data_IF_326554415068
#
_entry.id   IF_326554415068
#
_cell.length_a   1.000
_cell.length_b   1.000
_cell.length_c   1.000
_cell.angle_alpha   90.00
_cell.angle_beta   90.00
_cell.angle_gamma   90.00
#
_symmetry.space_group_name_H-M   'P 1'
#
loop_
_entity.id
_entity.type
_entity.pdbx_description
1 polymer ?
#
# COMPACT_ATOMS: atom_id res chain seq x y z
N UNK A 1 24.13 -3.29 -5.13
CA UNK A 1 23.13 -2.50 -4.62
C UNK A 1 23.78 -1.32 -4.29
N UNK A 2 25.13 -0.67 -4.85
CA UNK A 2 25.75 0.56 -4.82
C UNK A 2 25.32 1.68 -5.46
N UNK A 3 25.26 2.92 -4.53
CA UNK A 3 25.00 4.23 -5.27
C UNK A 3 25.43 4.05 -6.16
N UNK A 4 25.14 4.92 -7.04
CA UNK A 4 26.22 5.51 -8.29
C UNK A 4 26.90 6.67 -8.23
N UNK A 5 28.29 6.76 -8.22
CA UNK A 5 28.55 8.25 -8.04
C UNK A 5 28.26 9.42 -8.48
N UNK A 6 28.04 10.59 -7.71
CA UNK A 6 27.11 11.52 -8.31
C UNK A 6 26.06 11.43 -7.65
N UNK A 7 25.69 10.51 -6.97
CA UNK A 7 24.21 10.49 -6.99
C UNK A 7 23.66 9.80 -5.21
N UNK A 8 22.93 10.25 -4.94
CA UNK A 8 22.50 10.44 -3.34
C UNK A 8 21.38 9.76 -3.17
N UNK A 9 21.06 8.57 -2.03
CA UNK A 9 19.46 8.12 -1.64
C UNK A 9 18.83 8.55 -0.98
N UNK A 10 17.59 9.23 -1.17
CA UNK A 10 16.25 9.23 -0.74
C UNK A 10 15.49 7.89 -0.69
N UNK A 11 15.07 8.12 0.96
CA UNK A 11 14.32 7.36 1.64
C UNK A 11 12.49 8.19 1.03
N UNK A 12 11.38 7.39 0.65
CA UNK A 12 10.70 8.36 0.59
C UNK A 12 9.38 7.37 1.35
N UNK A 13 8.18 8.45 1.77
CA UNK A 13 7.26 7.65 1.77
C UNK A 13 5.77 7.88 1.57
N UNK A 14 5.19 7.21 0.85
CA UNK A 14 4.14 7.09 -0.24
C UNK A 14 2.45 6.54 0.52
N UNK A 15 1.30 7.44 0.42
CA UNK A 15 0.38 6.96 0.46
C UNK A 15 -0.44 6.96 -0.61
N UNK A 16 -1.09 5.83 -1.10
CA UNK A 16 -2.00 5.37 -2.41
C UNK A 16 -3.04 4.83 -2.29
N UNK A 17 -4.30 5.38 -3.24
CA UNK A 17 -5.51 4.51 -3.00
C UNK A 17 -5.25 3.33 -4.70
N UNK A 18 -4.91 1.85 -4.09
CA UNK A 18 -4.96 1.33 -5.09
C UNK A 18 -5.50 0.75 -5.99
N UNK A 19 -6.89 1.09 -6.18
CA UNK A 19 -7.97 1.11 -7.51
C UNK A 19 -7.53 1.45 -8.71
N UNK A 20 -7.24 2.72 -8.88
CA UNK A 20 -6.86 3.72 -9.48
C UNK A 20 -4.97 2.85 -10.88
N UNK A 21 -4.79 2.65 -10.24
CA UNK A 21 -3.31 1.94 -10.23
C UNK A 21 -2.66 0.46 -10.47
N UNK A 22 -2.00 -0.14 -11.58
CA UNK A 22 -1.77 -1.54 -11.99
C UNK A 22 -0.73 -2.24 -10.78
N UNK A 23 -0.82 -1.65 -9.71
CA UNK A 23 0.03 -2.16 -8.86
C UNK A 23 0.95 -1.13 -8.29
N UNK A 24 2.06 -1.64 -7.55
CA UNK A 24 3.33 -0.47 -7.22
C UNK A 24 4.24 -0.65 -8.47
N UNK A 25 5.00 -2.04 -8.93
CA UNK A 25 5.69 -1.47 -9.77
C UNK A 25 5.86 -1.11 -10.69
N UNK A 26 6.37 -0.76 -11.64
CA UNK A 26 6.30 -0.04 -12.93
C UNK A 26 6.62 -1.48 -14.11
N UNK A 27 5.80 -1.17 -15.31
CA UNK A 27 5.38 -1.95 -16.34
C UNK A 27 5.36 -1.33 -17.28
N UNK A 28 6.22 -2.25 -18.36
CA UNK A 28 6.75 -1.34 -19.74
C UNK A 28 5.70 -1.41 -20.96
N UNK A 29 4.98 -2.46 -20.73
CA UNK A 29 4.23 -2.61 -21.99
C UNK A 29 2.24 -2.39 -22.07
N UNK A 30 1.94 -1.77 -23.03
CA UNK A 30 0.77 -1.58 -23.10
C UNK A 30 -0.21 -2.78 -23.61
N UNK A 31 0.56 -4.56 -23.35
CA UNK A 31 0.65 -5.41 -23.94
C UNK A 31 -0.82 -6.26 -23.35
N UNK A 32 -2.14 -6.47 -23.57
CA UNK A 32 -3.65 -7.08 -22.60
C UNK A 32 -3.83 -5.91 -21.68
N UNK A 33 -4.06 -4.65 -22.29
CA UNK A 33 -4.65 -3.39 -21.36
C UNK A 33 -5.92 -3.76 -21.22
N UNK A 34 -7.02 -4.89 -21.87
CA UNK A 34 -8.20 -5.23 -21.41
C UNK A 34 -8.28 -6.69 -20.77
N UNK A 35 -8.64 -7.16 -19.62
CA UNK A 35 -8.48 -7.81 -19.23
C UNK A 35 -9.75 -8.89 -19.74
N UNK A 36 -9.63 -9.99 -19.30
CA UNK A 36 -11.11 -11.48 -19.69
C UNK A 36 -12.01 -11.30 -19.33
N UNK A 37 -12.31 -10.27 -17.70
CA UNK A 37 -13.26 -9.70 -17.36
C UNK A 37 -13.62 -8.65 -17.81
N UNK A 38 -13.39 -7.73 -19.33
CA UNK A 38 -13.12 -6.77 -19.86
C UNK A 38 -12.92 -5.76 -19.06
N UNK A 39 -12.46 -5.51 -18.47
CA UNK A 39 -11.45 -4.56 -17.60
C UNK A 39 -10.28 -3.60 -18.67
N UNK A 40 -10.33 -2.30 -18.93
CA UNK A 40 -9.65 -1.51 -19.29
C UNK A 40 -8.77 -0.91 -18.60
N UNK A 41 -7.59 -0.94 -19.25
CA UNK A 41 -6.38 -0.72 -18.34
C UNK A 41 -5.61 0.36 -18.89
N UNK A 42 -5.96 0.58 -20.52
CA UNK A 42 -5.27 1.91 -20.63
C UNK A 42 -5.08 3.10 -20.45
N UNK A 43 -4.02 3.88 -19.91
CA UNK A 43 -3.67 5.06 -19.38
C UNK A 43 -3.53 5.05 -18.11
N UNK A 44 -3.77 3.62 -18.23
CA UNK A 44 -3.56 3.89 -16.42
C UNK A 44 -2.05 3.17 -15.64
N UNK A 45 -1.35 4.20 -14.78
CA UNK A 45 -0.32 4.21 -14.32
C UNK A 45 -0.14 3.16 -13.42
N UNK A 46 1.16 2.47 -13.18
CA UNK A 46 1.46 2.16 -12.00
C UNK A 46 1.89 3.38 -10.79
N UNK A 47 2.39 3.17 -9.34
CA UNK A 47 2.42 4.39 -8.60
C UNK A 47 3.79 4.42 -8.52
N UNK A 48 4.93 3.68 -9.37
CA UNK A 48 6.49 3.41 -9.93
C UNK A 48 6.11 4.07 -11.26
N UNK A 49 5.44 4.21 -11.73
CA UNK A 49 5.44 5.12 -12.87
C UNK A 49 4.94 6.44 -12.84
N UNK A 50 4.28 6.38 -12.32
CA UNK A 50 3.39 8.10 -11.38
C UNK A 50 4.98 8.83 -10.86
N UNK A 51 5.62 7.89 -10.17
CA UNK A 51 6.53 8.61 -9.29
C UNK A 51 7.57 9.05 -10.57
N UNK A 52 7.83 8.04 -11.72
CA UNK A 52 8.89 8.21 -12.54
C UNK A 52 8.72 9.32 -13.75
N UNK A 53 7.14 10.17 -13.99
CA UNK A 53 7.63 10.54 -14.62
C UNK A 53 6.84 12.44 -13.57
N UNK A 54 6.74 11.94 -11.98
CA UNK A 54 7.20 13.41 -11.29
C UNK A 54 8.57 13.93 -11.51
N UNK A 55 9.69 12.16 -11.36
CA UNK A 55 10.92 12.68 -11.28
C UNK A 55 11.71 13.17 -12.64
N UNK A 56 11.02 12.41 -13.95
CA UNK A 56 11.62 12.98 -15.43
C UNK A 56 11.14 14.34 -15.71
N UNK A 57 10.15 15.01 -14.79
CA UNK A 57 9.80 16.63 -14.91
C UNK A 57 10.43 17.09 -14.04
N UNK A 58 10.53 16.59 -13.00
CA UNK A 58 11.69 17.48 -11.76
C UNK A 58 13.21 17.19 -12.14
N UNK A 59 14.00 16.07 -12.10
CA UNK A 59 15.17 16.36 -12.61
C UNK A 59 15.58 15.70 -13.55
N UNK A 60 14.71 15.15 -14.24
CA UNK A 60 15.20 15.29 -15.75
C UNK A 60 15.45 13.39 -15.87
N UNK A 61 15.27 12.32 -17.01
CA UNK A 61 15.37 11.02 -16.82
C UNK A 61 16.37 10.88 -16.92
N UNK A 62 18.29 11.52 -16.68
CA UNK A 62 19.31 10.58 -16.06
C UNK A 62 19.56 11.70 -14.70
N UNK A 63 18.70 12.15 -14.38
CA UNK A 63 18.92 13.17 -13.02
C UNK A 63 18.31 12.14 -11.42
N UNK A 64 18.24 10.55 -12.21
CA UNK A 64 17.48 10.26 -10.73
C UNK A 64 17.93 8.74 -11.62
N UNK A 65 17.95 7.56 -10.38
CA UNK A 65 18.20 6.19 -10.89
C UNK A 65 17.29 5.23 -10.64
N UNK A 66 17.79 4.35 -9.78
CA UNK A 66 17.48 3.32 -8.89
C UNK A 66 16.10 3.91 -8.15
N UNK A 67 14.54 3.38 -8.29
CA UNK A 67 13.72 3.20 -7.91
C UNK A 67 13.13 2.01 -7.04
N UNK A 68 13.64 2.02 -5.83
CA UNK A 68 13.07 0.35 -4.78
C UNK A 68 12.14 0.38 -3.67
N UNK A 69 11.03 -0.11 -3.76
CA UNK A 69 10.07 0.06 -2.78
C UNK A 69 10.08 -1.09 -2.03
N UNK A 70 9.74 -0.99 -1.02
CA UNK A 70 9.90 -1.64 0.47
C UNK A 70 8.94 -3.01 0.04
N UNK A 71 7.73 -2.89 0.15
CA UNK A 71 6.89 -3.64 -0.28
C UNK A 71 6.29 -3.22 -1.28
N UNK A 72 6.19 -4.23 -2.58
CA UNK A 72 5.31 -4.55 -3.39
C UNK A 72 4.05 -4.77 -3.33
N UNK A 73 3.30 -3.79 -3.80
CA UNK A 73 1.49 -4.20 -4.10
C UNK A 73 0.85 -4.33 -5.13
N UNK A 74 0.76 -5.46 -5.00
CA UNK A 74 -1.01 -5.80 -6.41
C UNK A 74 -1.66 -4.95 -6.58
N UNK A 75 -2.16 -4.89 -8.13
CA UNK A 75 -3.18 -3.98 -8.36
C UNK A 75 -4.45 -3.83 -7.37
N UNK A 76 -4.80 -2.67 -7.39
CA UNK A 76 -6.21 -2.58 -6.30
C UNK A 76 -5.61 -2.78 -4.86
N UNK A 77 -4.41 -2.85 -4.55
CA UNK A 77 -3.41 -2.93 -2.84
C UNK A 77 -3.47 -1.62 -2.75
N UNK A 78 -3.90 -1.29 -1.80
CA UNK A 78 -4.03 0.04 -1.03
C UNK A 78 -2.41 0.39 -0.13
N UNK A 79 -1.84 1.73 -0.04
CA UNK A 79 -0.90 1.88 1.41
C UNK A 79 -1.13 2.74 1.89
N UNK A 80 -1.21 2.67 2.85
CA UNK A 80 -1.18 3.93 4.29
C UNK A 80 0.15 4.77 4.40
N UNK A 81 1.37 3.85 4.30
CA UNK A 81 2.20 4.14 4.44
C UNK A 81 3.71 3.50 4.13
N UNK A 82 3.36 3.08 2.57
CA UNK A 82 4.54 2.52 1.80
C UNK A 82 6.16 3.18 1.70
N UNK A 83 7.44 2.52 2.04
CA UNK A 83 8.44 3.08 1.66
C UNK A 83 8.74 3.27 0.54
N UNK A 84 9.64 4.03 -0.33
CA UNK A 84 10.88 3.40 -1.30
C UNK A 84 11.77 3.89 -1.16
N UNK A 85 12.98 3.55 -1.95
CA UNK A 85 13.96 4.57 -1.89
C UNK A 85 14.24 4.97 -3.49
N UNK A 86 14.67 6.06 -3.87
CA UNK A 86 15.49 6.82 -5.30
C UNK A 86 16.71 6.92 -5.28
N UNK A 87 17.44 7.21 -6.16
CA UNK A 87 18.85 7.69 -5.90
C UNK A 87 18.77 8.45 -7.27
N UNK A 88 19.21 9.79 -6.55
CA UNK A 88 19.05 11.51 -7.22
C UNK A 88 20.41 11.71 -7.10
N UNK A 89 20.60 12.45 -8.57
CA UNK A 89 22.11 12.82 -8.97
C UNK A 89 22.13 14.04 -7.94
N UNK A 90 23.38 14.16 -7.09
CA UNK A 90 23.76 15.26 -6.28
C UNK A 90 24.52 16.70 -6.76
N UNK A 91 23.49 16.58 -7.82
CA UNK A 91 24.41 17.78 -9.03
C UNK A 91 23.61 18.42 -9.92
N UNK A 92 22.65 19.11 -10.38
CA UNK A 92 22.09 19.29 -11.65
C UNK A 92 22.89 21.17 -11.83
N UNK A 93 23.59 20.89 -13.02
CA UNK A 93 24.04 22.31 -13.35
C UNK A 93 23.03 23.25 -13.78
N UNK A 94 23.29 24.55 -13.34
CA UNK A 94 22.79 25.90 -13.48
C UNK A 94 23.40 26.39 -15.01
N UNK A 95 22.44 27.31 -15.44
CA UNK A 95 22.70 27.75 -16.96
C UNK A 95 24.25 28.45 -16.80
N UNK A 96 24.55 28.67 -15.48
CA UNK A 96 25.92 29.45 -15.60
C UNK A 96 27.04 28.08 -15.32
N UNK A 97 26.88 26.65 -15.48
CA UNK A 97 27.89 25.54 -14.67
C UNK A 97 28.23 25.41 -13.10
N UNK A 98 26.82 26.12 -12.67
CA UNK A 98 27.42 26.00 -11.40
C UNK A 98 26.34 24.78 -10.36
N UNK A 99 26.91 23.89 -9.73
CA UNK A 99 26.15 22.61 -9.42
C UNK A 99 24.64 23.06 -7.86
N UNK A 100 24.06 22.67 -8.39
CA UNK A 100 22.54 22.84 -7.98
C UNK A 100 22.48 21.29 -7.09
N UNK A 101 22.52 21.93 -5.49
CA UNK A 101 22.11 19.96 -4.84
C UNK A 101 20.61 19.94 -4.40
N UNK A 102 19.77 19.05 -4.82
CA UNK A 102 18.58 19.21 -4.03
C UNK A 102 18.72 18.41 -2.79
N UNK A 103 17.70 20.03 -1.58
CA UNK A 103 17.76 19.58 -0.70
C UNK A 103 16.52 18.78 -0.79
N UNK A 104 16.13 18.20 0.59
CA UNK A 104 15.39 16.86 1.02
C UNK A 104 13.94 17.42 0.53
N UNK A 105 13.63 18.75 1.03
CA UNK A 105 12.97 19.62 1.41
C UNK A 105 12.21 20.01 0.03
N UNK A 106 13.17 20.48 -1.20
CA UNK A 106 12.74 21.01 -2.53
C UNK A 106 12.16 19.73 -3.21
N UNK A 107 12.82 18.96 -3.12
CA UNK A 107 12.98 17.17 -3.49
C UNK A 107 11.54 16.68 -3.11
N UNK A 108 11.06 17.03 -1.85
CA UNK A 108 10.00 16.71 -1.28
C UNK A 108 8.96 17.35 -2.41
N UNK A 109 8.64 18.89 -2.10
CA UNK A 109 7.94 19.67 -2.57
C UNK A 109 7.41 19.68 -3.80
N UNK A 110 8.82 19.50 -5.12
CA UNK A 110 8.55 19.21 -6.10
C UNK A 110 7.68 18.02 -6.58
N UNK A 111 8.49 17.08 -6.02
CA UNK A 111 7.81 15.77 -6.37
C UNK A 111 6.31 15.26 -6.27
N UNK A 112 5.64 16.45 -4.67
CA UNK A 112 4.44 16.70 -4.39
C UNK A 112 3.82 17.19 -5.52
N UNK A 113 4.09 18.94 -5.85
CA UNK A 113 3.75 19.38 -7.20
C UNK A 113 3.43 18.18 -8.00
N UNK A 114 4.34 17.60 -8.97
CA UNK A 114 4.26 16.94 -9.97
C UNK A 114 2.97 16.18 -9.68
N UNK A 115 3.16 15.12 -8.72
CA UNK A 115 2.14 14.18 -8.35
C UNK A 115 0.84 14.46 -8.46
N UNK A 116 0.52 15.87 -7.88
CA UNK A 116 -0.68 16.68 -7.46
C UNK A 116 -0.84 16.90 -9.49
N UNK A 117 -0.12 17.87 -9.90
CA UNK A 117 -0.48 18.55 -11.30
C UNK A 117 -1.25 16.92 -12.05
N UNK A 118 -0.28 16.16 -12.22
CA UNK A 118 -0.93 14.53 -12.90
C UNK A 118 -2.48 14.70 -12.46
N UNK A 119 -2.88 14.38 -11.20
CA UNK A 119 -3.48 13.93 -10.86
C UNK A 119 -4.90 15.01 -11.49
N UNK A 120 -4.29 16.69 -11.71
CA UNK A 120 -5.63 17.12 -11.58
C UNK A 120 -5.82 16.87 -13.48
N UNK A 121 -5.01 16.80 -14.47
CA UNK A 121 -4.78 16.62 -16.14
C UNK A 121 -5.88 15.78 -16.17
N UNK A 122 -5.99 14.20 -15.34
CA UNK A 122 -6.62 13.26 -15.66
C UNK A 122 -8.18 13.68 -15.41
N UNK A 123 -8.48 14.15 -14.40
CA UNK A 123 -10.31 14.47 -14.44
C UNK A 123 -10.46 15.50 -15.37
N UNK A 124 -9.29 16.08 -15.90
CA UNK A 124 -10.18 17.35 -16.77
C UNK A 124 -10.28 16.46 -18.56
N UNK A 125 -9.60 15.08 -18.66
CA UNK A 125 -9.98 14.32 -19.90
C UNK A 125 -11.36 13.69 -19.58
N UNK A 126 -12.23 13.64 -18.29
CA UNK A 126 -12.95 12.82 -18.00
C UNK A 126 -14.08 13.53 -17.98
N UNK A 127 -14.06 15.18 -18.15
CA UNK A 127 -15.49 15.74 -18.28
C UNK A 127 -15.31 17.03 -18.42
N UNK A 128 -16.05 18.01 -19.26
CA UNK A 128 -16.27 19.23 -19.61
C UNK A 128 -15.67 20.30 -18.62
N UNK A 129 -14.77 21.08 -19.34
CA UNK A 129 -13.46 21.64 -18.79
C UNK A 129 -14.22 22.43 -17.70
N UNK A 130 -13.22 22.70 -16.05
CA UNK A 130 -13.02 23.63 -15.80
C UNK A 130 -11.77 24.28 -16.18
N UNK A 131 -11.46 25.42 -16.71
CA UNK A 131 -10.44 26.43 -17.28
C UNK A 131 -9.44 26.47 -15.82
N UNK A 132 -8.85 25.81 -15.82
CA UNK A 132 -7.65 25.66 -14.73
C UNK A 132 -6.51 26.99 -16.07
N UNK A 133 -6.62 28.15 -15.10
CA UNK A 133 -6.00 29.61 -15.57
C UNK A 133 -4.73 29.17 -15.87
N UNK A 134 -3.22 29.41 -17.09
CA UNK A 134 -2.34 29.11 -17.85
C UNK A 134 -1.77 29.81 -16.57
N UNK A 135 -1.46 28.70 -15.72
CA UNK A 135 -0.30 28.81 -14.72
C UNK A 135 0.74 28.51 -14.66
N UNK A 136 1.85 29.89 -14.90
CA UNK A 136 3.13 29.69 -15.48
C UNK A 136 3.68 28.43 -14.75
N UNK A 137 4.87 27.92 -15.71
CA UNK A 137 5.58 26.90 -15.66
C UNK A 137 6.89 27.23 -14.87
N UNK A 138 6.60 26.46 -13.41
CA UNK A 138 7.68 26.90 -12.37
C UNK A 138 8.99 25.79 -13.19
N UNK A 139 10.22 27.24 -13.04
CA UNK A 139 11.56 26.08 -13.08
C UNK A 139 12.36 25.62 -12.18
N UNK A 140 12.74 24.33 -12.38
CA UNK A 140 13.59 23.77 -11.24
C UNK A 140 14.88 24.85 -10.65
N UNK A 141 15.33 25.47 -11.28
CA UNK A 141 16.50 26.20 -11.23
C UNK A 141 16.33 27.40 -10.58
N UNK A 142 15.40 27.78 -10.56
CA UNK A 142 14.76 29.01 -10.20
C UNK A 142 14.32 28.81 -8.44
N UNK A 143 13.83 27.44 -8.67
CA UNK A 143 13.49 26.78 -7.26
C UNK A 143 14.62 26.46 -6.49
N UNK A 144 15.56 25.89 -6.95
CA UNK A 144 17.18 25.46 -6.17
C UNK A 144 17.74 26.79 -5.92
N UNK A 145 17.39 27.73 -6.78
CA UNK A 145 18.39 29.04 -6.36
C UNK A 145 17.36 30.03 -5.29
N UNK A 146 16.22 29.35 -4.94
CA UNK A 146 15.38 30.37 -3.61
C UNK A 146 14.78 31.69 -4.59
N UNK A 147 14.87 31.60 -5.51
CA UNK A 147 14.26 32.65 -6.27
C UNK A 147 12.74 32.43 -6.80
N UNK A 148 12.26 31.02 -6.46
CA UNK A 148 10.74 30.75 -6.44
C UNK A 148 10.28 29.49 -5.40
N UNK A 149 9.30 29.58 -5.37
CA UNK A 149 8.99 28.40 -4.62
C UNK A 149 7.72 27.76 -5.15
N UNK A 150 7.77 26.35 -4.70
CA UNK A 150 6.52 25.60 -5.64
C UNK A 150 5.39 25.97 -4.78
N UNK A 151 4.56 26.51 -5.69
CA UNK A 151 2.88 26.74 -4.73
C UNK A 151 2.22 25.95 -3.86
N UNK A 152 2.14 26.51 -2.69
CA UNK A 152 1.38 25.57 -1.70
C UNK A 152 0.49 24.27 -1.88
N UNK A 153 0.54 23.30 -2.09
CA UNK A 153 -0.65 22.15 -2.42
C UNK A 153 -1.68 22.28 -1.57
N UNK A 154 -1.82 22.69 -0.79
CA UNK A 154 -2.69 23.18 -0.03
C UNK A 154 -4.57 22.90 -0.09
N UNK A 155 -4.60 23.21 -1.87
CA UNK A 155 -5.66 22.38 -2.93
C UNK A 155 -5.83 21.70 -3.56
N UNK A 156 -4.90 21.20 -4.03
CA UNK A 156 -5.25 19.65 -4.71
C UNK A 156 -5.53 18.62 -3.66
N UNK A 157 -6.97 18.42 -3.55
CA UNK A 157 -7.55 17.35 -3.19
C UNK A 157 -7.09 15.78 -3.87
N UNK A 158 -5.66 15.42 -3.61
CA UNK A 158 -5.35 14.13 -4.23
C UNK A 158 -5.87 13.18 -4.03
N UNK A 159 -6.76 12.68 -5.02
CA UNK A 159 -7.91 11.49 -4.57
C UNK A 159 -7.05 10.31 -4.49
N UNK A 160 -5.21 9.80 -5.05
CA UNK A 160 -5.11 8.68 -5.64
C UNK A 160 -3.83 8.53 -4.63
N UNK A 161 -3.12 9.39 -4.93
CA UNK A 161 -1.49 8.99 -4.34
C UNK A 161 -1.15 10.66 -3.92
N UNK A 162 -0.10 10.35 -2.88
CA UNK A 162 0.54 11.30 -2.10
C UNK A 162 1.89 10.93 -1.39
N UNK A 163 3.13 11.99 -1.50
CA UNK A 163 3.95 11.73 -0.58
C UNK A 163 4.00 12.20 0.70
N UNK A 164 4.54 11.47 1.51
CA UNK A 164 3.88 11.64 3.62
C UNK A 164 5.75 12.14 3.72
N UNK A 165 6.39 11.77 3.49
CA UNK A 165 8.03 12.35 3.57
C UNK A 165 8.91 11.84 2.39
N UNK A 166 10.16 12.99 2.52
CA UNK A 166 11.23 12.40 2.01
C UNK A 166 12.48 13.00 2.45
N UNK A 167 13.58 11.84 2.93
CA UNK A 167 14.65 11.83 3.41
C UNK A 167 15.91 12.06 3.26
N UNK A 168 17.05 12.36 3.23
CA UNK A 168 18.65 11.13 2.95
C UNK A 168 18.16 9.80 3.59
N UNK A 169 18.73 8.76 2.93
CA UNK A 169 18.86 7.82 3.46
C UNK A 169 19.95 7.66 4.49
N UNK A 170 20.09 6.75 5.46
CA UNK A 170 21.80 6.85 5.64
C UNK A 170 22.20 5.63 5.00
N UNK A 171 23.62 5.64 4.81
CA UNK A 171 24.44 4.82 3.95
C UNK A 171 24.09 3.42 5.00
N UNK A 172 24.22 2.99 5.75
CA UNK A 172 23.84 1.18 6.59
C UNK A 172 22.93 1.96 7.53
N UNK A 173 22.38 1.12 8.31
CA UNK A 173 21.93 0.74 9.19
C UNK A 173 21.59 -0.57 9.76
N UNK A 174 21.35 -0.86 11.18
CA UNK A 174 21.37 -2.28 11.65
C UNK A 174 20.20 -2.50 11.28
N UNK A 175 20.21 -4.00 10.99
CA UNK A 175 19.26 -4.79 11.15
C UNK A 175 19.25 -6.41 11.25
N UNK A 176 18.80 -6.33 12.54
CA UNK A 176 18.75 -7.78 13.47
C UNK A 176 18.54 -9.06 12.46
N UNK A 177 17.54 -8.71 11.80
CA UNK A 177 16.83 -10.15 10.88
C UNK A 177 18.06 -10.54 10.09
N UNK A 178 19.25 -10.12 9.50
CA UNK A 178 20.39 -10.53 9.58
C UNK A 178 21.26 -11.42 9.84
N UNK A 179 21.20 -11.23 11.17
CA UNK A 179 22.20 -12.00 12.38
C UNK A 179 21.71 -13.40 12.36
N UNK A 180 20.59 -13.37 12.01
CA UNK A 180 19.77 -14.66 12.62
C UNK A 180 19.69 -15.63 10.95
N UNK A 181 19.67 -14.80 10.05
CA UNK A 181 19.51 -15.95 8.89
C UNK A 181 20.88 -16.36 8.25
N UNK A 182 21.72 -15.92 8.46
CA UNK A 182 22.98 -16.65 7.80
C UNK A 182 24.39 -15.97 8.58
N UNK A 183 24.74 -16.96 8.64
CA UNK A 183 25.89 -16.61 10.44
C UNK A 183 26.95 -16.12 9.49
N UNK A 184 27.19 -15.09 8.56
CA UNK A 184 28.05 -14.48 7.29
C UNK A 184 27.67 -12.87 7.06
N UNK A 185 26.71 -12.12 7.53
CA UNK A 185 26.27 -11.05 6.88
C UNK A 185 26.36 -10.45 8.50
N UNK A 186 26.88 -9.25 8.80
CA UNK A 186 27.26 -8.45 9.87
C UNK A 186 25.75 -7.54 10.09
N UNK A 187 25.71 -7.09 10.92
CA UNK A 187 24.48 -6.69 11.50
C UNK A 187 23.72 -5.03 10.82
N UNK A 188 25.03 -4.63 10.58
CA UNK A 188 25.23 -3.63 9.72
C UNK A 188 24.84 -3.35 7.79
N UNK A 189 23.71 -3.24 7.84
CA UNK A 189 23.80 -3.50 5.99
C UNK A 189 23.57 -2.19 5.40
N UNK A 190 23.71 -2.26 4.23
CA UNK A 190 23.59 -1.04 3.16
C UNK A 190 21.78 -0.60 3.37
N UNK A 191 21.38 0.35 3.55
CA UNK A 191 19.88 0.78 3.42
C UNK A 191 19.77 1.10 2.23
N UNK A 192 18.33 -0.18 2.09
CA UNK A 192 17.46 -0.07 1.05
C UNK A 192 16.15 -0.62 1.85
N UNK A 193 15.12 0.24 0.65
CA UNK A 193 13.90 0.10 1.42
C UNK A 193 13.58 -1.25 1.75
N UNK A 194 13.34 -2.52 0.50
CA UNK A 194 13.12 -3.45 0.57
C UNK A 194 13.77 -4.73 1.56
N UNK A 195 15.58 -4.74 1.70
CA UNK A 195 15.81 -5.26 2.29
C UNK A 195 16.37 -4.88 3.80
N UNK A 196 16.04 -3.55 3.78
CA UNK A 196 16.37 -3.26 5.28
C UNK A 196 15.24 -2.84 6.24
N UNK A 197 14.19 -3.16 5.13
CA UNK A 197 13.06 -3.08 6.34
C UNK A 197 12.56 -4.63 7.28
N UNK A 198 12.36 -4.28 8.49
CA UNK A 198 12.21 -5.34 9.76
C UNK A 198 10.92 -6.04 10.01
N UNK A 199 9.97 -4.94 9.61
CA UNK A 199 8.56 -5.73 9.25
C UNK A 199 8.06 -4.33 8.26
N UNK A 200 6.74 -5.41 8.44
CA UNK A 200 5.41 -4.95 7.32
C UNK A 200 4.01 -4.96 8.32
N UNK A 201 3.24 -4.01 8.04
CA UNK A 201 1.90 -4.51 8.59
C UNK A 201 1.25 -4.17 7.67
N UNK A 202 0.11 -5.50 7.74
CA UNK A 202 -1.21 -5.49 6.24
C UNK A 202 -2.60 -5.41 7.43
N UNK A 203 -3.29 -4.60 6.72
CA UNK A 203 -4.55 -4.23 7.28
C UNK A 203 -5.55 -4.73 6.31
N UNK A 204 -6.50 -5.90 6.58
CA UNK A 204 -7.78 -6.52 5.26
C UNK A 204 -9.01 -6.01 6.24
N UNK A 205 -9.95 -5.46 5.40
CA UNK A 205 -11.54 -5.03 5.76
C UNK A 205 -12.09 -5.65 4.79
N UNK A 206 -12.86 -6.31 5.89
CA UNK A 206 -14.41 -6.96 5.39
C UNK A 206 -15.91 -6.63 5.95
N UNK A 207 -16.63 -5.80 4.88
CA UNK A 207 -17.60 -5.35 5.60
C UNK A 207 -19.00 -6.89 5.01
N UNK A 208 -19.62 -7.62 6.15
CA UNK A 208 -20.21 -8.23 5.92
C UNK A 208 -21.31 -7.99 6.64
N UNK A 209 -23.07 -8.31 6.43
CA UNK A 209 -24.05 -8.14 7.21
C UNK A 209 -24.73 -9.18 8.45
N UNK A 210 -25.11 -8.71 9.42
CA UNK A 210 -25.45 -10.25 10.52
C UNK A 210 -26.78 -10.54 9.96
N UNK A 211 -27.97 -9.32 9.09
CA UNK A 211 -29.35 -9.90 8.51
C UNK A 211 -28.65 -10.05 6.67
N UNK A 212 -30.43 -10.04 6.46
CA UNK A 212 -30.37 -10.17 4.90
C UNK A 212 -31.31 -9.10 4.27
N UNK A 213 -30.48 -7.80 4.66
CA UNK A 213 -30.98 -6.45 3.88
C UNK A 213 -29.46 -6.11 2.87
N UNK A 214 -29.78 -5.84 1.91
CA UNK A 214 -28.56 -5.69 0.97
C UNK A 214 -28.52 -4.20 0.78
N UNK A 215 -28.07 -3.52 1.75
CA UNK A 215 -27.42 -2.21 1.83
C UNK A 215 -26.00 -1.63 1.16
N UNK A 216 -25.93 -1.66 0.08
CA UNK A 216 -24.46 -0.95 -0.83
C UNK A 216 -24.13 -0.11 0.02
N UNK A 217 -22.75 -0.01 0.84
CA UNK A 217 -22.02 1.79 1.12
C UNK A 217 -21.14 1.91 0.11
N UNK A 218 -21.46 3.14 -0.52
CA UNK A 218 -20.76 3.62 -1.50
C UNK A 218 -19.33 3.84 -1.10
N UNK A 219 -19.22 4.32 0.07
CA UNK A 219 -17.85 5.05 0.70
C UNK A 219 -16.53 3.75 0.73
N UNK A 220 -17.41 2.16 0.77
CA UNK A 220 -16.50 1.10 1.02
C UNK A 220 -16.35 0.40 -0.02
N UNK A 221 -16.99 0.57 -1.24
CA UNK A 221 -17.02 -0.36 -2.29
C UNK A 221 -15.63 -0.78 -2.83
N UNK A 222 -14.69 0.26 -2.50
CA UNK A 222 -12.97 -0.03 -2.98
C UNK A 222 -11.98 -0.16 -2.12
N UNK A 223 -12.77 -0.33 -0.90
CA UNK A 223 -11.87 -0.05 0.46
C UNK A 223 -11.89 -1.63 1.30
N UNK A 224 -12.86 -2.26 0.85
CA UNK A 224 -13.26 -3.44 2.30
C UNK A 224 -14.01 -4.47 1.01
N UNK A 225 -13.85 -6.05 1.47
CA UNK A 225 -14.36 -6.91 0.74
C UNK A 225 -15.93 -6.53 1.11
N UNK A 226 -16.41 -6.79 0.32
CA UNK A 226 -18.17 -7.06 0.64
C UNK A 226 -18.68 -8.52 0.46
N UNK A 227 -18.73 -9.10 1.77
CA UNK A 227 -19.48 -10.33 1.38
C UNK A 227 -20.86 -10.41 1.99
N UNK A 228 -21.71 -10.56 0.94
CA UNK A 228 -23.16 -10.95 0.47
C UNK A 228 -23.98 -12.10 1.82
N UNK A 229 -25.53 -11.87 1.80
CA UNK A 229 -26.20 -12.73 2.33
C UNK A 229 -25.38 -13.95 2.85
N UNK A 230 -24.76 -13.79 4.11
CA UNK A 230 -23.92 -14.92 5.15
C UNK A 230 -24.50 -14.83 6.13
N UNK A 231 -24.23 -16.00 6.84
CA UNK A 231 -24.11 -16.25 8.57
C UNK A 231 -22.87 -15.21 9.04
N UNK A 232 -23.87 -14.65 10.32
CA UNK A 232 -22.53 -13.73 10.73
C UNK A 232 -21.18 -14.39 10.83
N UNK A 233 -19.65 -13.66 10.90
CA UNK A 233 -18.51 -14.55 10.71
C UNK A 233 -18.19 -15.00 12.00
N UNK A 234 -18.25 -15.99 12.48
CA UNK A 234 -17.74 -17.07 13.63
C UNK A 234 -15.81 -16.11 13.88
N UNK A 235 -16.13 -14.99 14.48
CA UNK A 235 -14.69 -14.28 15.18
C UNK A 235 -14.38 -15.43 15.70
N UNK A 236 -14.62 -16.41 16.86
CA UNK A 236 -13.67 -17.30 17.76
C UNK A 236 -12.77 -18.34 17.14
N UNK A 237 -13.81 -18.76 16.12
CA UNK A 237 -12.96 -19.27 14.95
C UNK A 237 -11.83 -18.95 14.10
N UNK A 238 -11.98 -18.01 13.82
CA UNK A 238 -11.15 -17.09 13.08
C UNK A 238 -10.21 -16.70 13.79
N UNK A 239 -10.35 -16.17 15.26
CA UNK A 239 -9.30 -16.06 15.90
C UNK A 239 -8.25 -17.35 16.45
N UNK A 240 -9.19 -18.58 16.68
CA UNK A 240 -8.22 -19.37 16.46
C UNK A 240 -7.65 -20.07 15.55
N UNK A 241 -8.02 -19.97 14.37
CA UNK A 241 -6.84 -20.14 13.44
C UNK A 241 -5.91 -19.09 13.03
N UNK A 242 -6.26 -17.77 13.15
CA UNK A 242 -5.28 -17.16 13.24
C UNK A 242 -4.10 -17.44 14.17
N UNK A 243 -4.58 -18.09 15.68
CA UNK A 243 -3.44 -18.43 16.69
C UNK A 243 -2.27 -18.97 15.92
N UNK A 244 -3.00 -20.58 15.09
CA UNK A 244 -2.34 -21.76 14.20
C UNK A 244 -1.45 -21.04 13.38
N UNK A 245 -1.32 -19.99 12.67
CA UNK A 245 -0.89 -19.60 11.38
C UNK A 245 0.32 -18.01 11.55
N UNK A 246 0.09 -17.98 13.50
CA UNK A 246 0.97 -17.16 14.07
C UNK A 246 1.91 -18.17 14.14
N UNK A 247 3.95 -16.79 13.88
CA UNK A 247 5.06 -18.06 14.39
C UNK A 247 5.58 -18.48 12.93
N UNK A 248 6.32 -18.89 12.84
CA UNK A 248 7.53 -19.56 11.77
C UNK A 248 7.17 -20.50 10.93
N UNK A 249 6.70 -20.82 10.14
CA UNK A 249 5.93 -21.99 9.19
C UNK A 249 6.53 -21.54 7.89
N UNK A 250 6.27 -22.80 7.31
CA UNK A 250 6.16 -23.18 5.59
C UNK A 250 4.65 -22.54 4.80
N UNK A 251 4.69 -21.40 4.57
CA UNK A 251 3.59 -20.99 3.92
C UNK A 251 3.64 -21.11 2.57
N UNK A 252 3.88 -22.48 2.08
CA UNK A 252 3.58 -22.87 0.79
C UNK A 252 2.01 -23.06 0.54
N UNK A 253 1.46 -23.52 0.95
CA UNK A 253 0.16 -23.54 1.02
C UNK A 253 -0.67 -22.03 0.64
N UNK A 254 -0.13 -20.95 1.44
CA UNK A 254 -0.62 -19.89 0.85
C UNK A 254 0.25 -19.22 -0.17
N UNK A 255 0.90 -19.53 -1.22
CA UNK A 255 1.81 -19.12 -1.78
C UNK A 255 1.51 -19.05 -3.21
N UNK A 256 0.73 -18.24 -3.71
CA UNK A 256 0.70 -17.85 -5.46
C UNK A 256 1.87 -18.20 -6.05
N UNK A 257 0.91 -18.89 -7.87
CA UNK A 257 2.36 -18.90 -8.40
C UNK A 257 2.74 -18.04 -9.03
N UNK A 258 3.79 -18.16 -9.27
CA UNK A 258 4.99 -16.89 -10.05
C UNK A 258 5.82 -16.48 -8.84
N UNK A 259 5.54 -16.77 -7.64
CA UNK A 259 6.28 -16.61 -6.68
C UNK A 259 7.69 -16.90 -7.06
N UNK A 260 8.71 -15.56 -7.16
CA UNK A 260 10.21 -15.96 -7.22
C UNK A 260 10.86 -15.70 -6.14
N UNK A 261 10.41 -16.07 -4.66
CA UNK A 261 11.05 -15.67 -3.29
C UNK A 261 11.76 -17.71 -3.52
N UNK A 262 13.04 -18.09 -2.75
CA UNK A 262 13.09 -19.39 -2.34
C UNK A 262 12.39 -19.79 -1.58
N UNK A 263 13.15 -19.47 -0.23
CA UNK A 263 12.21 -19.92 1.17
C UNK A 263 10.76 -19.22 1.34
N UNK A 264 9.89 -20.65 1.26
CA UNK A 264 8.55 -20.19 1.80
C UNK A 264 8.07 -20.24 3.26
N UNK A 265 9.26 -20.14 3.96
CA UNK A 265 9.54 -20.13 5.36
C UNK A 265 9.15 -18.68 5.55
N UNK A 266 8.07 -18.13 6.34
CA UNK A 266 7.60 -16.87 6.84
C UNK A 266 7.74 -16.86 8.31
N UNK A 267 7.97 -15.32 9.08
CA UNK A 267 7.78 -15.15 10.30
C UNK A 267 6.75 -14.35 10.63
N UNK A 268 5.60 -14.72 11.41
CA UNK A 268 4.09 -14.29 10.91
C UNK A 268 4.33 -13.49 12.66
N UNK A 269 4.36 -12.49 13.42
CA UNK A 269 4.66 -11.71 14.80
C UNK A 269 3.37 -11.58 15.34
N UNK A 270 2.34 -11.55 14.57
CA UNK A 270 1.36 -11.02 14.80
C UNK A 270 0.07 -11.24 13.92
N UNK A 271 -1.04 -11.52 14.66
CA UNK A 271 -2.37 -11.85 13.29
C UNK A 271 -3.43 -11.48 14.21
N UNK A 272 -4.45 -10.43 14.10
CA UNK A 272 -5.52 -9.84 14.93
C UNK A 272 -6.50 -9.76 14.00
N UNK A 273 -7.99 -10.62 14.87
CA UNK A 273 -9.42 -10.25 13.76
C UNK A 273 -10.07 -9.66 15.16
N UNK A 274 -10.66 -8.56 14.57
CA UNK A 274 -11.60 -7.83 15.41
C UNK A 274 -13.01 -7.64 14.17
N UNK A 275 -13.54 -7.51 14.82
CA UNK A 275 -14.99 -7.13 14.12
C UNK A 275 -15.61 -5.84 14.99
N UNK A 276 -16.12 -5.03 14.28
CA UNK A 276 -16.97 -4.37 15.17
C UNK A 276 -17.80 -3.22 13.67
N UNK A 277 -19.19 -2.52 15.30
CA UNK A 277 -20.50 -1.99 13.98
C UNK A 277 -20.05 -1.27 13.04
N UNK A 278 -20.26 -1.25 12.07
CA UNK A 278 -20.28 -0.35 11.09
C UNK A 278 -21.42 0.40 10.49
N UNK A 279 -21.23 2.20 10.80
CA UNK A 279 -22.49 3.61 10.48
C UNK A 279 -22.62 3.64 11.84
N UNK A 280 -24.27 4.45 11.73
CA UNK A 280 -24.39 5.54 12.68
C UNK A 280 -24.99 4.58 13.94
N UNK A 281 -24.75 3.35 14.41
CA UNK A 281 -25.07 2.43 15.41
C UNK A 281 -23.67 2.84 16.05
N UNK A 282 -22.08 2.98 15.50
CA UNK A 282 -21.13 3.49 16.40
C UNK A 282 -21.00 5.18 16.38
N UNK A 283 -22.02 6.00 15.91
CA UNK A 283 -22.20 7.33 16.14
C UNK A 283 -22.40 6.91 18.03
N UNK A 284 -21.08 7.39 18.98
CA UNK A 284 -21.92 7.61 20.11
C UNK A 284 -21.90 9.03 20.09
N UNK A 285 -23.21 9.66 20.87
CA UNK A 285 -23.02 11.11 21.42
C UNK A 285 -24.49 11.86 21.09
N UNK A 286 -24.71 13.10 20.56
CA UNK A 286 -26.05 13.67 20.36
C UNK A 286 -27.00 13.52 19.26
N UNK A 287 -26.17 12.59 18.43
CA UNK A 287 -26.46 12.70 16.62
C UNK A 287 -27.79 11.18 17.10
N UNK A 288 -27.11 10.53 17.96
CA UNK A 288 -28.10 9.31 17.78
C UNK A 288 -29.09 9.44 19.00
N UNK A 289 -29.53 10.43 19.62
CA UNK A 289 -30.81 10.87 20.10
C UNK A 289 -31.21 11.89 19.29
N UNK A 290 -31.07 12.17 18.31
CA UNK A 290 -31.37 13.09 17.12
C UNK A 290 -32.02 12.08 16.73
N UNK A 291 -31.79 10.89 16.05
CA UNK A 291 -32.09 10.12 15.26
C UNK A 291 -33.24 9.73 15.67
N UNK A 292 -33.38 9.20 16.89
CA UNK A 292 -34.71 8.52 18.17
C UNK A 292 -35.35 9.51 18.02
N UNK A 293 -35.47 11.18 18.03
CA UNK A 293 -36.53 11.60 18.03
C UNK A 293 -37.32 12.17 17.29
N UNK A 294 -36.66 11.44 15.85
CA UNK A 294 -37.64 11.75 14.42
C UNK A 294 -37.77 10.36 14.05
N UNK A 295 -38.00 9.43 14.94
CA UNK A 295 -38.07 7.77 14.49
C UNK A 295 -37.33 7.00 13.70
N UNK A 296 -36.57 7.71 13.80
CA UNK A 296 -35.35 7.12 12.48
C UNK A 296 -35.08 5.82 13.62
N UNK A 297 -34.89 4.44 12.68
CA UNK A 297 -34.05 3.17 13.46
C UNK A 297 -32.66 3.67 14.37
N UNK A 298 -32.86 3.98 15.09
CA UNK A 298 -31.00 3.89 15.57
C UNK A 298 -30.37 2.51 15.68
N UNK A 299 -30.28 1.51 14.79
CA UNK A 299 -30.45 0.13 14.49
C UNK A 299 -31.33 -0.01 13.54
N UNK A 300 -30.08 0.51 12.58
CA UNK A 300 -30.09 -0.73 11.38
C UNK A 300 -29.24 -1.98 11.34
N UNK A 301 -29.94 -2.55 11.25
CA UNK A 301 -29.41 -3.96 10.88
C UNK A 301 -27.97 -4.11 10.94
N UNK A 302 -27.29 -4.73 11.80
CA UNK A 302 -25.39 -3.97 12.35
C UNK A 302 -24.68 -4.77 11.00
N UNK A 303 -24.56 -3.93 10.10
CA UNK A 303 -23.23 -3.71 8.96
C UNK A 303 -22.42 -4.47 10.36
N UNK A 304 -21.22 -5.04 9.58
CA UNK A 304 -20.28 -5.13 10.67
C UNK A 304 -18.78 -4.79 9.66
N UNK A 305 -17.76 -4.44 9.95
CA UNK A 305 -16.50 -4.56 9.51
C UNK A 305 -15.81 -4.98 10.32
N UNK A 306 -14.94 -6.48 9.95
CA UNK A 306 -14.33 -7.01 11.07
C UNK A 306 -13.07 -6.67 9.90
N UNK A 307 -12.23 -6.54 10.64
CA UNK A 307 -10.37 -6.14 10.51
C UNK A 307 -9.94 -7.42 10.31
N UNK A 308 -8.75 -7.60 9.38
CA UNK A 308 -8.02 -8.82 9.79
C UNK A 308 -6.17 -7.85 9.95
N UNK A 309 -5.45 -7.72 10.92
CA UNK A 309 -4.52 -7.03 10.68
C UNK A 309 -3.22 -8.35 10.73
N UNK A 310 -2.60 -8.22 10.04
CA UNK A 310 -0.97 -9.20 9.82
C UNK A 310 0.36 -8.47 10.07
N UNK A 311 0.94 -8.30 11.23
CA UNK A 311 2.55 -8.34 11.26
C UNK A 311 3.42 -9.66 11.05
N UNK A 312 4.13 -9.07 10.19
CA UNK A 312 5.64 -10.28 9.71
C UNK A 312 6.39 -9.50 9.32
N UNK A 313 7.98 -10.22 9.19
CA UNK A 313 9.31 -9.58 8.75
C UNK A 313 8.93 -9.26 7.06
N UNK A 314 8.48 -10.78 6.96
CA UNK A 314 7.60 -10.49 5.36
C UNK A 314 7.17 -10.98 4.98
N UNK A 315 6.83 -11.45 3.76
CA UNK A 315 5.12 -12.09 3.19
C UNK A 315 5.57 -12.86 1.41
N UNK A 316 4.74 -13.34 0.97
CA UNK A 316 5.09 -14.15 -0.07
C UNK A 316 4.10 -13.82 -0.62
N UNK A 317 4.29 -13.55 -2.17
CA UNK A 317 3.24 -13.22 -3.44
C UNK A 317 1.94 -14.13 -2.95
N UNK A 318 1.18 -12.83 -2.72
CA UNK A 318 -0.37 -12.92 -2.46
C UNK A 318 0.01 -13.37 -1.27
N UNK A 319 0.07 -13.75 -0.02
CA UNK A 319 0.14 -14.54 0.98
C UNK A 319 -1.18 -14.19 1.87
N UNK A 320 -1.20 -12.88 2.38
CA UNK A 320 -1.96 -12.16 3.33
C UNK A 320 -3.56 -12.46 3.05
N UNK A 321 -3.62 -12.26 0.91
CA UNK A 321 -5.09 -12.37 0.37
C UNK A 321 -5.53 -14.13 0.50
N UNK A 322 -4.61 -14.85 0.56
CA UNK A 322 -4.70 -16.27 0.85
C UNK A 322 -4.91 -16.48 2.11
N UNK A 323 -4.39 -16.68 3.23
CA UNK A 323 -4.60 -16.19 4.67
C UNK A 323 -5.90 -15.64 5.00
N UNK A 324 -6.63 -14.57 4.15
CA UNK A 324 -7.75 -13.83 4.93
C UNK A 324 -9.19 -14.84 4.02
N UNK A 325 -8.80 -15.33 2.69
CA UNK A 325 -9.32 -15.89 1.82
C UNK A 325 -9.86 -17.10 3.13
N UNK A 326 -8.91 -17.75 3.28
CA UNK A 326 -9.04 -19.51 4.77
C UNK A 326 -9.65 -18.88 5.73
N UNK A 327 -9.30 -17.23 5.96
CA UNK A 327 -9.89 -17.35 7.48
C UNK A 327 -11.31 -16.72 7.24
N UNK A 328 -11.64 -16.12 6.44
CA UNK A 328 -13.40 -16.46 5.68
C UNK A 328 -13.67 -17.73 5.96
N UNK A 329 -13.06 -18.41 4.94
CA UNK A 329 -13.92 -20.04 5.08
C UNK A 329 -14.03 -20.38 6.11
N UNK A 330 -12.98 -20.66 7.34
CA UNK A 330 -13.25 -20.63 9.01
C UNK A 330 -14.40 -20.06 9.74
N UNK A 331 -14.27 -18.67 9.30
CA UNK A 331 -15.26 -17.89 9.96
C UNK A 331 -16.89 -18.43 9.63
N UNK A 332 -16.49 -18.66 8.03
CA UNK A 332 -18.09 -19.67 7.30
C UNK A 332 -18.81 -21.39 7.61
N UNK A 333 -17.66 -21.58 9.05
CA UNK A 333 -18.05 -22.76 8.73
C UNK A 333 -17.46 -23.92 7.76
N UNK A 334 -16.83 -23.39 6.72
CA UNK A 334 -16.74 -23.96 5.68
C UNK A 334 -15.42 -25.12 6.07
N UNK A 335 -14.44 -24.38 6.86
CA UNK A 335 -13.26 -25.16 7.04
C UNK A 335 -13.55 -25.53 8.84
N UNK A 336 -13.13 -26.10 9.49
CA UNK A 336 -12.97 -26.04 10.98
C UNK A 336 -11.59 -25.43 11.05
N UNK A 337 -11.34 -24.57 12.22
CA UNK A 337 -10.11 -23.98 12.45
C UNK A 337 -9.05 -24.82 13.40
N UNK A 338 -9.34 -26.11 13.42
CA UNK A 338 -8.26 -27.05 13.94
C UNK A 338 -7.71 -27.44 12.42
N UNK A 339 -8.00 -27.75 11.45
CA UNK A 339 -7.84 -27.80 10.16
C UNK A 339 -6.47 -27.23 9.70
N UNK A 340 -6.08 -25.87 10.55
CA UNK A 340 -5.50 -24.92 9.69
C UNK A 340 -3.65 -25.75 10.15
N UNK A 341 -3.49 -26.89 11.42
CA UNK A 341 -2.26 -27.34 10.78
C UNK A 341 -2.09 -27.82 10.02
N UNK A 342 -2.87 -28.47 9.66
CA UNK A 342 -2.87 -29.82 8.56
C UNK A 342 -3.06 -29.06 7.07
N UNK A 343 -3.62 -27.97 7.05
CA UNK A 343 -3.53 -27.20 5.90
C UNK A 343 -1.61 -26.61 5.58
N UNK A 344 -1.00 -26.04 7.25
CA UNK A 344 0.37 -25.97 6.57
C UNK A 344 1.23 -26.66 6.40
N UNK A 345 0.68 -27.89 7.07
CA UNK A 345 1.79 -28.81 6.99
C UNK A 345 1.28 -29.84 5.12
N UNK A 346 0.20 -29.80 4.57
CA UNK A 346 0.13 -30.31 3.22
C UNK A 346 0.72 -28.86 2.14
N UNK A 347 1.50 -28.02 2.46
CA UNK A 347 2.63 -27.51 1.42
C UNK A 347 1.54 -27.55 0.39
N UNK A 348 0.45 -27.36 -0.06
CA UNK A 348 -0.33 -27.51 -1.44
C UNK A 348 -1.29 -26.28 -1.35
N UNK A 349 -1.38 -25.90 -2.22
CA UNK A 349 -2.53 -24.25 -2.66
C UNK A 349 -3.74 -24.48 -2.74
N UNK A 350 -4.06 -25.88 -3.36
CA UNK A 350 -5.20 -26.12 -3.43
C UNK A 350 -6.10 -26.03 -1.73
N UNK A 351 -5.62 -26.86 -1.11
CA UNK A 351 -5.78 -26.55 -0.14
C UNK A 351 -6.22 -25.43 0.52
N UNK A 352 -5.75 -24.17 0.45
CA UNK A 352 -6.01 -22.88 0.81
C UNK A 352 -7.21 -22.21 -0.13
N UNK A 353 -7.93 -21.94 0.40
CA UNK A 353 -9.50 -21.34 -0.31
C UNK A 353 -8.98 -20.35 -1.24
N UNK A 354 -9.98 -19.92 -1.80
CA UNK A 354 -10.57 -18.56 -3.47
C UNK A 354 -9.34 -17.29 -2.29
N UNK A 355 -8.54 -16.99 -3.21
CA UNK A 355 -7.83 -15.54 -2.80
C UNK A 355 -9.03 -14.11 -2.63
N UNK A 356 -8.81 -13.87 -1.01
CA UNK A 356 -9.52 -12.68 -1.03
C UNK A 356 -9.30 -11.50 -2.47
N UNK A 357 -10.24 -10.58 -2.75
CA UNK A 357 -9.90 -9.46 -3.49
C UNK A 357 -9.33 -8.18 -2.72
N UNK A 358 -8.17 -8.09 -3.99
CA UNK A 358 -7.31 -6.44 -3.45
C UNK A 358 -7.51 -5.37 -2.61
N UNK A 359 -8.98 -4.83 -3.28
CA UNK A 359 -9.39 -3.86 -2.71
C UNK A 359 -9.51 -3.78 -1.40
N UNK A 360 -9.76 -4.60 -0.59
CA UNK A 360 -9.80 -4.85 0.83
C UNK A 360 -8.77 -4.75 1.30
N UNK A 361 -7.55 -5.18 0.87
CA UNK A 361 -6.28 -5.32 1.17
C UNK A 361 -5.15 -3.56 1.36
N UNK A 362 -4.83 -2.90 2.50
CA UNK A 362 -3.88 -2.00 2.68
C UNK A 362 -2.33 -2.57 3.48
N UNK A 363 -1.71 -1.72 2.65
CA UNK A 363 -0.11 -1.88 3.41
C UNK A 363 0.15 -0.29 4.42
N UNK A 364 -0.53 -0.81 5.79
CA UNK A 364 -0.23 0.33 6.83
C UNK A 364 0.70 0.87 6.79
N UNK A 365 2.01 0.06 7.31
CA UNK A 365 3.59 0.70 7.44
C UNK A 365 4.16 -0.47 7.39
N UNK A 366 5.61 -0.05 6.81
CA UNK A 366 6.78 -0.51 7.01
C UNK A 366 7.83 -0.18 7.69
N UNK A 367 8.79 -0.83 8.58
CA UNK A 367 9.60 -0.05 10.08
C UNK A 367 10.97 -0.81 9.01
N UNK A 368 11.96 0.43 9.61
CA UNK A 368 12.81 0.22 8.77
C UNK A 368 14.29 -0.01 10.20
N UNK A 369 13.98 -0.58 11.55
CA UNK A 369 14.23 -0.68 12.41
C UNK A 369 14.38 0.80 13.29
N UNK A 370 15.77 1.46 13.86
CA UNK A 370 15.65 2.78 14.12
C UNK A 370 15.41 3.95 13.47
N UNK A 371 15.56 3.70 12.44
CA UNK A 371 15.47 5.06 10.85
C UNK A 371 13.96 5.20 10.66
N UNK A 372 13.22 5.90 10.96
CA UNK A 372 11.97 6.53 10.98
C UNK A 372 11.72 7.50 9.94
N UNK A 373 10.95 7.41 8.85
CA UNK A 373 10.76 7.98 7.57
C UNK A 373 9.44 8.39 7.69
#
# INVERSE_FOLDING_TARGET
MTVREGFKRYAVSLQYRGPPFLGFSWQRTQEDCILPNGTDLRGRQSVEGRLREALDKLVGRDGYDKIQVSSRTDRGVHALKNTCHIDVRTSFPDESGNVLTPYSRTLFEGLQYYIAKQASTAVEQGGKGLEVSKRRSIDLKDVLSGKERFPAVQQFQIKDMRLLNIREAPHFMDNPLYDVQSTIQPNKVRWDARFSATQRTYLYRILHMCNDTDWAVPFEWNRSWRIRNSIPLDLEAMQRAAKYLTGTHDFTSFRASGCSRYSPVVTLNQICVQSQPYGIAGLSGTFAKECALFGIPTTIDPLCLTTISFQGNSFLYRQVRNMVGYLVAVGKGWINCEDTVAVLNARDRTKAQSTAPAHGLFLVDVKHGDFEI
#
